data_IF_072998206592
#
_entry.id   IF_072998206592
#
_cell.length_a   1.000
_cell.length_b   1.000
_cell.length_c   1.000
_cell.angle_alpha   90.00
_cell.angle_beta   90.00
_cell.angle_gamma   90.00
#
_symmetry.space_group_name_H-M   'P 1'
#
loop_
_entity.id
_entity.type
_entity.pdbx_description
1 polymer ?
#
# COMPACT_ATOMS: atom_id res chain seq x y z
N UNK A 1 28.49 -32.70 13.02
CA UNK A 1 28.04 -31.87 12.21
C UNK A 1 26.30 -31.86 13.12
N UNK A 2 26.50 -30.47 13.28
CA UNK A 2 24.91 -30.38 13.59
C UNK A 2 23.78 -30.02 12.29
N UNK A 3 22.97 -30.75 11.79
CA UNK A 3 22.14 -30.50 10.76
C UNK A 3 21.00 -29.13 11.11
N UNK A 4 21.34 -28.29 10.26
CA UNK A 4 20.33 -26.69 9.92
C UNK A 4 18.97 -27.85 9.88
N UNK A 5 18.23 -27.70 11.17
CA UNK A 5 17.01 -27.78 10.72
C UNK A 5 16.27 -26.75 9.78
N UNK A 6 16.28 -27.05 8.02
CA UNK A 6 15.32 -26.49 7.32
C UNK A 6 14.07 -25.92 8.32
N UNK A 7 13.82 -24.80 8.36
CA UNK A 7 12.26 -23.97 8.96
C UNK A 7 11.29 -24.60 7.56
N UNK A 8 10.47 -25.78 7.65
CA UNK A 8 9.10 -25.66 7.03
C UNK A 8 8.80 -24.03 7.15
N UNK A 9 8.53 -23.97 5.84
CA UNK A 9 7.64 -22.69 5.43
C UNK A 9 5.95 -22.90 5.70
N UNK A 10 5.57 -22.23 6.35
CA UNK A 10 4.68 -22.17 6.95
C UNK A 10 3.72 -21.59 5.58
N UNK A 11 2.41 -22.48 5.27
CA UNK A 11 1.43 -22.59 4.07
C UNK A 11 1.08 -20.79 4.04
N UNK A 12 1.00 -20.27 3.03
CA UNK A 12 0.40 -18.87 3.15
C UNK A 12 -0.87 -18.34 3.41
N UNK A 13 -1.84 -19.16 3.44
CA UNK A 13 -3.59 -19.37 4.27
C UNK A 13 -2.93 -19.55 5.76
N UNK A 14 -2.10 -20.05 6.06
CA UNK A 14 -1.63 -20.36 7.42
C UNK A 14 -0.96 -18.73 7.67
N UNK A 15 -0.08 -18.22 7.49
CA UNK A 15 0.29 -16.68 7.43
C UNK A 15 -0.43 -15.77 7.29
N UNK A 16 -1.29 -15.85 6.43
CA UNK A 16 -2.36 -14.81 6.40
C UNK A 16 -3.32 -14.92 7.43
N UNK A 17 -4.18 -16.25 8.19
CA UNK A 17 -4.79 -16.29 9.02
C UNK A 17 -4.37 -15.81 10.47
N UNK A 18 -3.06 -16.00 10.69
CA UNK A 18 -2.17 -15.72 11.83
C UNK A 18 -2.43 -14.16 12.01
N UNK A 19 -2.25 -13.55 10.71
CA UNK A 19 -1.84 -12.20 10.52
C UNK A 19 -3.21 -11.15 10.41
N UNK A 20 -4.25 -11.85 10.31
CA UNK A 20 -5.54 -11.79 10.28
C UNK A 20 -5.39 -11.02 12.01
N UNK A 21 -5.54 -12.54 12.53
CA UNK A 21 -5.79 -12.78 13.88
C UNK A 21 -5.26 -11.84 14.77
N UNK A 22 -4.20 -11.46 14.65
CA UNK A 22 -3.09 -10.36 15.12
C UNK A 22 -3.32 -8.67 15.12
N UNK A 23 -3.99 -8.82 13.79
CA UNK A 23 -4.90 -7.09 13.41
C UNK A 23 -6.39 -6.93 13.84
N UNK A 24 -7.33 -8.27 13.89
CA UNK A 24 -8.40 -7.88 14.77
C UNK A 24 -8.74 -7.71 15.49
N UNK A 25 -7.17 -8.06 16.74
CA UNK A 25 -7.36 -7.51 18.18
C UNK A 25 -7.80 -6.19 18.30
N UNK A 26 -7.12 -5.36 17.37
CA UNK A 26 -6.78 -3.91 17.50
C UNK A 26 -7.87 -2.98 17.09
N UNK A 27 -8.74 -3.76 15.86
CA UNK A 27 -9.88 -3.03 14.83
C UNK A 27 -11.08 -3.85 14.91
N UNK A 28 -11.60 -2.77 14.58
CA UNK A 28 -13.72 -3.31 14.75
C UNK A 28 -13.64 -4.41 13.45
N UNK A 29 -14.01 -5.27 13.13
CA UNK A 29 -14.24 -6.56 12.29
C UNK A 29 -14.38 -5.67 10.93
N UNK A 30 -15.44 -4.47 10.77
CA UNK A 30 -15.67 -3.58 9.15
C UNK A 30 -14.12 -3.11 8.99
N UNK A 31 -13.74 -2.37 9.83
CA UNK A 31 -12.37 -1.71 9.42
C UNK A 31 -11.23 -2.22 9.23
N UNK A 32 -11.00 -3.70 9.91
CA UNK A 32 -10.23 -4.83 9.61
C UNK A 32 -10.30 -5.15 8.02
N UNK A 33 -11.82 -5.29 7.49
CA UNK A 33 -11.81 -6.11 6.64
C UNK A 33 -11.36 -4.59 5.16
N UNK A 34 -11.97 -3.50 5.48
CA UNK A 34 -11.73 -2.51 4.67
C UNK A 34 -10.06 -2.31 4.61
N UNK A 35 -9.37 -2.54 5.80
CA UNK A 35 -7.84 -2.30 5.39
C UNK A 35 -6.85 -3.87 5.16
N UNK A 36 -7.77 -4.63 5.04
CA UNK A 36 -7.09 -5.84 4.67
C UNK A 36 -7.60 -5.87 2.69
N UNK A 37 -8.48 -5.34 2.68
CA UNK A 37 -9.20 -5.28 1.10
C UNK A 37 -8.16 -4.57 0.47
N UNK A 38 -7.94 -2.84 1.00
CA UNK A 38 -6.76 -2.26 0.82
C UNK A 38 -5.49 -2.80 0.45
N UNK A 39 -4.97 -3.38 1.19
CA UNK A 39 -3.74 -3.98 1.24
C UNK A 39 -3.71 -4.85 0.00
N UNK A 40 -4.21 -5.59 -0.20
CA UNK A 40 -4.86 -6.90 -1.14
C UNK A 40 -4.39 -6.00 -2.91
N UNK A 41 -5.36 -4.74 -2.44
CA UNK A 41 -5.68 -4.06 -4.15
C UNK A 41 -4.35 -3.21 -4.32
N UNK A 42 -3.75 -2.76 -3.27
CA UNK A 42 -2.41 -2.26 -3.73
C UNK A 42 -1.18 -2.84 -3.64
N UNK A 43 -1.27 -3.93 -3.05
CA UNK A 43 -0.73 -5.36 -3.66
C UNK A 43 -0.51 -5.80 -4.62
N UNK A 44 -2.01 -6.17 -5.54
CA UNK A 44 -2.33 -6.56 -6.88
C UNK A 44 -1.74 -4.99 -7.85
N UNK A 45 -2.39 -4.41 -7.90
CA UNK A 45 -2.07 -3.06 -8.61
C UNK A 45 -0.67 -3.05 -8.83
N UNK A 46 -0.14 -3.01 -7.64
CA UNK A 46 1.80 -2.61 -7.80
C UNK A 46 2.28 -3.94 -8.83
N UNK A 47 1.99 -4.81 -8.33
CA UNK A 47 2.05 -6.01 -9.86
C UNK A 47 1.83 -6.09 -10.82
N UNK A 48 0.66 -5.85 -10.96
CA UNK A 48 0.51 -5.16 -12.39
C UNK A 48 1.20 -3.78 -12.85
N UNK A 49 1.45 -2.92 -12.20
CA UNK A 49 2.00 -1.47 -12.52
C UNK A 49 3.87 -2.03 -12.92
N UNK A 50 4.65 -2.64 -11.67
CA UNK A 50 5.75 -3.20 -11.75
C UNK A 50 5.77 -4.05 -13.30
N UNK A 51 5.09 -4.84 -13.94
CA UNK A 51 5.34 -5.55 -15.23
C UNK A 51 5.28 -4.88 -16.06
N UNK A 52 4.24 -3.98 -16.08
CA UNK A 52 3.61 -3.03 -17.25
C UNK A 52 5.50 -1.88 -17.68
N UNK A 53 5.49 -1.31 -16.38
CA UNK A 53 6.94 -0.49 -15.98
C UNK A 53 7.72 -1.36 -16.98
N UNK A 54 8.40 -2.37 -16.37
CA UNK A 54 9.24 -3.27 -16.48
C UNK A 54 9.07 -3.64 -18.73
N UNK A 55 8.44 -3.41 -19.29
CA UNK A 55 7.55 -3.78 -20.97
C UNK A 55 7.86 -2.43 -21.34
N UNK A 56 7.44 -1.45 -20.79
CA UNK A 56 7.46 -0.05 -21.51
C UNK A 56 9.19 0.45 -21.67
N UNK A 57 10.23 -0.02 -20.12
CA UNK A 57 11.25 0.27 -20.25
C UNK A 57 12.18 -0.82 -21.06
N UNK A 58 12.02 -1.79 -21.31
CA UNK A 58 12.34 -2.56 -22.22
C UNK A 58 11.74 -2.24 -23.81
N UNK A 59 11.11 -1.03 -24.54
CA UNK A 59 10.35 -1.10 -25.27
C UNK A 59 11.03 0.35 -25.97
N UNK A 60 10.71 1.02 -26.82
CA UNK A 60 10.97 1.88 -27.59
C UNK A 60 10.74 3.38 -27.10
N UNK A 61 9.65 2.78 -26.29
CA UNK A 61 8.31 3.90 -25.05
C UNK A 61 9.16 4.43 -24.02
N UNK A 62 10.69 3.95 -23.57
CA UNK A 62 10.78 4.04 -22.56
C UNK A 62 11.00 5.41 -21.97
N UNK A 63 11.24 6.63 -22.46
CA UNK A 63 11.31 7.67 -22.48
C UNK A 63 9.67 7.97 -21.55
N UNK A 64 8.41 7.69 -21.68
CA UNK A 64 7.14 7.48 -21.59
C UNK A 64 7.07 6.77 -20.44
N UNK A 65 8.05 6.09 -19.41
CA UNK A 65 7.64 5.46 -18.38
C UNK A 65 6.94 5.58 -17.24
N UNK A 66 6.86 6.97 -17.19
CA UNK A 66 6.22 7.84 -15.98
C UNK A 66 5.14 8.84 -16.41
N UNK A 67 4.18 8.20 -18.05
CA UNK A 67 3.15 9.15 -18.04
C UNK A 67 1.72 7.90 -18.09
N UNK A 68 1.36 8.59 -16.89
CA UNK A 68 -0.14 7.53 -17.08
C UNK A 68 -0.94 6.80 -17.96
N UNK A 69 -0.91 8.02 -19.19
CA UNK A 69 -1.51 7.08 -20.12
C UNK A 69 -0.75 5.50 -20.53
N UNK A 70 0.25 5.74 -21.11
CA UNK A 70 0.43 4.36 -21.41
C UNK A 70 0.54 2.98 -20.65
N UNK A 71 -0.19 3.09 -19.18
CA UNK A 71 -0.68 2.53 -18.45
C UNK A 71 -2.54 1.92 -18.49
N UNK A 72 -2.69 3.23 -18.51
CA UNK A 72 -4.52 3.53 -18.89
C UNK A 72 -4.78 2.35 -19.89
N UNK A 73 -4.02 2.60 -21.05
CA UNK A 73 -4.01 1.90 -22.49
C UNK A 73 -4.02 0.52 -22.65
N UNK A 74 -3.20 -0.08 -21.22
CA UNK A 74 -3.82 -1.73 -21.10
C UNK A 74 -4.10 -2.23 -19.81
N UNK A 75 -5.08 -0.80 -19.01
CA UNK A 75 -5.88 -1.34 -18.25
C UNK A 75 -5.05 -1.73 -17.04
N UNK A 76 -4.05 -0.92 -16.77
CA UNK A 76 -3.14 -1.16 -15.68
C UNK A 76 -3.17 0.16 -14.94
N UNK A 77 -3.45 0.39 -13.58
CA UNK A 77 -3.31 1.73 -13.04
C UNK A 77 -1.97 1.90 -12.70
N UNK A 78 -1.80 3.67 -12.96
CA UNK A 78 -0.85 4.62 -12.98
C UNK A 78 -0.15 4.62 -11.21
N UNK A 79 0.89 4.12 -10.63
CA UNK A 79 1.47 3.82 -9.45
C UNK A 79 2.53 4.83 -9.11
N UNK A 80 1.89 6.11 -8.57
CA UNK A 80 3.14 6.82 -8.13
C UNK A 80 3.99 6.71 -7.12
N UNK A 81 5.30 7.03 -6.63
CA UNK A 81 6.11 6.41 -6.03
C UNK A 81 6.14 6.44 -4.69
N UNK A 82 5.24 6.85 -3.92
CA UNK A 82 4.41 7.27 -2.87
C UNK A 82 3.48 5.55 -2.52
N UNK A 83 3.18 5.65 -3.56
CA UNK A 83 2.19 4.16 -3.66
C UNK A 83 2.77 3.03 -3.75
N UNK A 84 3.91 3.10 -4.24
CA UNK A 84 4.69 1.83 -4.58
C UNK A 84 4.64 0.90 -3.45
N UNK A 85 4.08 -0.78 -3.55
CA UNK A 85 4.35 -1.84 -2.68
C UNK A 85 5.60 -1.56 -1.94
N UNK A 86 6.62 -1.52 -2.59
CA UNK A 86 8.10 -1.44 -2.03
C UNK A 86 8.48 -0.67 -1.43
N UNK A 87 7.99 0.31 -1.35
CA UNK A 87 8.07 1.72 -0.14
C UNK A 87 7.22 0.60 0.92
N UNK A 88 6.22 0.71 1.16
CA UNK A 88 5.50 -0.13 2.20
C UNK A 88 5.68 -1.23 2.40
N UNK A 89 6.57 -2.15 1.99
CA UNK A 89 6.84 -3.37 2.11
C UNK A 89 8.78 -3.05 3.18
N UNK A 90 9.45 -1.98 2.71
CA UNK A 90 10.53 -1.95 2.84
C UNK A 90 10.61 -0.99 4.54
N UNK A 91 9.66 -0.42 4.73
CA UNK A 91 9.44 0.16 5.44
C UNK A 91 8.12 0.01 7.01
N UNK A 92 7.71 -1.47 6.66
CA UNK A 92 6.50 -2.42 7.50
C UNK A 92 6.95 -2.80 8.77
N UNK A 93 8.42 -1.98 9.01
CA UNK A 93 8.91 -2.43 10.49
C UNK A 93 9.32 -1.67 10.89
N UNK A 94 9.65 -0.32 10.11
CA UNK A 94 9.93 1.00 10.96
C UNK A 94 9.08 1.71 11.70
N UNK A 95 9.32 2.23 12.65
CA UNK A 95 8.39 2.76 13.98
C UNK A 95 7.98 3.96 13.37
N UNK A 96 8.81 4.58 12.66
CA UNK A 96 8.60 6.28 11.77
C UNK A 96 9.20 6.10 10.74
N UNK A 97 8.75 6.88 9.63
CA UNK A 97 8.67 7.09 8.27
C UNK A 97 8.69 8.33 7.87
N UNK A 98 9.36 9.22 7.24
CA UNK A 98 9.67 10.38 6.97
C UNK A 98 9.21 9.81 5.22
N UNK A 99 8.90 10.75 4.98
CA UNK A 99 8.18 10.74 3.69
C UNK A 99 8.17 12.64 2.91
N UNK A 100 8.46 13.20 1.78
CA UNK A 100 8.39 14.37 1.09
C UNK A 100 7.05 14.40 1.08
N UNK A 101 5.94 14.84 0.86
CA UNK A 101 4.42 15.39 0.44
C UNK A 101 4.57 16.65 -0.48
N UNK A 102 3.77 16.70 -1.25
CA UNK A 102 3.07 18.00 -1.52
C UNK A 102 2.41 18.74 -1.03
N UNK A 103 2.26 19.60 -0.10
CA UNK A 103 0.85 20.51 0.62
C UNK A 103 1.30 21.62 0.21
N UNK A 104 0.25 22.48 -0.35
CA UNK A 104 0.43 23.58 -0.53
C UNK A 104 1.06 24.22 -1.40
N UNK A 105 1.64 23.41 -2.37
CA UNK A 105 2.90 23.48 -3.55
C UNK A 105 4.36 23.58 -2.80
N UNK A 106 3.94 23.03 -2.17
CA UNK A 106 5.76 22.97 -1.26
C UNK A 106 5.79 21.48 -1.04
N UNK A 107 6.75 21.01 -1.15
CA UNK A 107 7.56 19.87 -0.60
C UNK A 107 7.78 19.64 0.84
N UNK A 108 6.75 19.25 1.72
CA UNK A 108 7.08 19.00 2.70
C UNK A 108 7.57 17.69 3.38
N UNK A 109 8.42 17.87 4.52
CA UNK A 109 8.95 16.22 5.14
C UNK A 109 7.51 15.88 5.91
N UNK A 110 6.78 15.04 6.30
CA UNK A 110 6.18 14.45 6.60
C UNK A 110 5.99 12.81 7.33
N UNK A 111 5.77 12.94 8.42
CA UNK A 111 6.33 11.84 9.40
C UNK A 111 4.80 10.65 9.55
N UNK A 112 5.38 9.87 8.70
CA UNK A 112 3.87 8.67 9.10
C UNK A 112 4.62 7.71 10.02
N UNK A 113 3.12 6.66 10.58
CA UNK A 113 2.46 5.57 10.92
C UNK A 113 2.66 4.80 9.59
N UNK A 114 2.62 3.20 9.68
CA UNK A 114 2.64 2.52 9.05
C UNK A 114 1.24 2.33 8.30
N UNK A 115 0.25 2.88 9.15
CA UNK A 115 -1.14 2.88 8.39
C UNK A 115 -1.78 3.99 8.02
N UNK A 116 -0.90 4.81 8.37
CA UNK A 116 -0.98 6.44 7.84
C UNK A 116 -0.76 6.16 6.70
N UNK A 117 1.10 5.55 6.26
CA UNK A 117 1.13 5.13 4.90
C UNK A 117 0.75 4.66 3.99
N UNK A 118 0.02 3.22 4.23
CA UNK A 118 -1.29 2.72 3.55
C UNK A 118 -2.52 3.65 3.22
N UNK A 119 -2.96 4.44 4.07
CA UNK A 119 -4.03 5.12 3.72
C UNK A 119 -3.17 6.27 2.76
N UNK A 120 -2.49 7.50 3.11
CA UNK A 120 -1.68 8.28 1.86
C UNK A 120 -1.14 7.06 0.65
N UNK A 121 -0.92 6.05 0.32
CA UNK A 121 -0.45 5.42 -0.39
C UNK A 121 -1.72 4.91 -1.51
N UNK A 122 -3.21 4.98 -0.62
CA UNK A 122 -4.39 4.73 -1.55
C UNK A 122 -4.83 6.28 -2.06
N UNK A 123 -4.86 7.20 -1.43
CA UNK A 123 -5.14 8.35 -1.40
C UNK A 123 -4.47 8.81 -2.65
N UNK A 124 -3.08 8.67 -2.53
CA UNK A 124 -2.52 8.95 -4.07
C UNK A 124 -2.78 8.07 -5.54
N UNK A 125 -2.77 6.68 -5.20
CA UNK A 125 -3.67 6.18 -5.97
C UNK A 125 -4.40 6.89 -6.68
N UNK A 126 -5.33 6.76 -6.11
CA UNK A 126 -6.96 7.63 -6.39
C UNK A 126 -7.39 8.93 -7.16
N UNK A 127 -5.89 9.67 -6.58
CA UNK A 127 -5.50 10.86 -7.29
C UNK A 127 -5.34 10.70 -8.51
N UNK A 128 -4.10 9.84 -8.99
CA UNK A 128 -3.31 9.39 -10.15
C UNK A 128 -4.72 8.73 -11.13
N UNK A 129 -5.59 8.40 -10.54
CA UNK A 129 -6.30 7.51 -11.46
C UNK A 129 -7.70 7.45 -11.00
N UNK A 130 -8.57 8.72 -12.23
CA UNK A 130 -10.00 8.94 -12.12
C UNK A 130 -11.22 8.09 -12.08
N UNK A 131 -10.63 6.77 -12.56
CA UNK A 131 -11.60 5.69 -12.42
C UNK A 131 -11.71 4.89 -10.78
N UNK A 132 -10.58 5.09 -10.05
CA UNK A 132 -10.86 4.79 -8.84
C UNK A 132 -11.30 5.84 -7.88
N UNK A 133 -11.42 6.81 -8.25
CA UNK A 133 -12.57 7.78 -7.60
C UNK A 133 -13.21 7.75 -6.90
N UNK A 134 -13.31 7.43 -5.12
CA UNK A 134 -14.22 6.86 -4.23
C UNK A 134 -14.39 5.25 -4.11
N UNK A 135 -13.59 4.45 -4.81
CA UNK A 135 -13.68 3.51 -5.17
C UNK A 135 -13.20 2.85 -3.98
N UNK A 136 -11.90 3.26 -3.63
CA UNK A 136 -10.88 3.14 -2.75
C UNK A 136 -11.49 3.03 -1.28
N UNK A 137 -11.36 2.60 -0.20
CA UNK A 137 -11.11 1.87 1.52
C UNK A 137 -11.09 3.13 2.15
N UNK A 138 -10.48 4.56 1.36
CA UNK A 138 -9.71 5.35 1.89
C UNK A 138 -10.70 6.73 2.67
N UNK A 139 -10.69 6.32 3.96
CA UNK A 139 -12.01 7.26 4.85
C UNK A 139 -11.74 7.25 6.13
N UNK A 140 -12.52 8.46 6.82
CA UNK A 140 -11.99 8.26 8.03
C UNK A 140 -12.37 7.10 9.29
N UNK A 141 -12.48 6.26 8.82
CA UNK A 141 -12.46 4.76 9.02
C UNK A 141 -10.79 4.70 9.92
N UNK A 142 -10.28 4.92 8.58
CA UNK A 142 -9.02 4.14 8.86
C UNK A 142 -8.17 5.39 10.09
N UNK A 143 -8.55 6.55 9.40
CA UNK A 143 -7.88 7.71 9.89
C UNK A 143 -8.13 7.81 11.61
N UNK A 144 -9.69 7.69 11.97
CA UNK A 144 -10.38 7.81 13.59
C UNK A 144 -9.66 6.73 14.59
N UNK A 145 -9.42 5.27 14.05
CA UNK A 145 -8.78 4.11 15.04
C UNK A 145 -7.27 4.99 14.99
N UNK A 146 -6.43 5.74 14.59
CA UNK A 146 -5.38 6.21 15.17
C UNK A 146 -4.95 7.12 15.79
N UNK A 147 -6.12 7.87 16.20
CA UNK A 147 -5.85 9.66 16.57
C UNK A 147 -6.94 8.94 17.65
N UNK A 148 -7.07 8.17 18.44
CA UNK A 148 -7.70 8.10 19.38
C UNK A 148 -7.58 6.51 20.10
N UNK A 149 -6.44 6.63 20.83
CA UNK A 149 -5.91 5.13 21.71
C UNK A 149 -6.36 5.31 23.09
N UNK A 150 -7.89 6.51 23.39
CA UNK A 150 -8.63 6.50 24.59
C UNK A 150 -10.05 6.32 24.49
N UNK A 151 -10.37 5.31 23.59
CA UNK A 151 -12.06 5.21 23.97
C UNK A 151 -12.12 3.49 24.43
N UNK A 152 -11.53 2.54 25.74
CA UNK A 152 -11.71 1.71 26.41
C UNK A 152 -12.71 2.10 26.90
N UNK A 153 -13.65 1.61 27.24
CA UNK A 153 -14.85 1.73 28.54
C UNK A 153 -14.49 0.85 29.32
#
# INVERSE_FOLDING_TARGET
MALKKEKKQKPLEQVLMESCNKLRSNMSGINYMYFVMGLVFLKFASLKFEKRREEILNSKDYLFVDMPSFYEEENVFYIPEQARWSLIKNNARSKKITLKVMEGGELKDKDFKLGMLIDHALEELEKCNSQLKGALPVGPTIKQDCRNPTLLP
#
